data_IF_790880738735
#
_entry.id   IF_790880738735
#
_cell.length_a   1.000
_cell.length_b   1.000
_cell.length_c   1.000
_cell.angle_alpha   90.00
_cell.angle_beta   90.00
_cell.angle_gamma   90.00
#
_symmetry.space_group_name_H-M   'P 1'
#
loop_
_entity.id
_entity.type
_entity.pdbx_description
1 polymer ?
#
# COMPACT_ATOMS: atom_id res chain seq x y z
N UNK A 1 -49.85 72.32 -44.67
CA UNK A 1 -48.91 72.82 -44.04
C UNK A 1 -48.49 71.81 -42.77
N UNK A 2 -48.32 70.62 -42.45
CA UNK A 2 -48.67 69.52 -41.63
C UNK A 2 -47.16 68.72 -41.63
N UNK A 3 -46.24 68.96 -41.06
CA UNK A 3 -45.18 68.06 -40.86
C UNK A 3 -45.00 66.94 -39.73
N UNK A 4 -45.21 65.81 -40.51
CA UNK A 4 -45.56 64.39 -40.16
C UNK A 4 -43.92 63.94 -39.40
N UNK A 5 -43.80 63.85 -37.45
CA UNK A 5 -42.51 63.46 -37.68
C UNK A 5 -42.52 61.80 -37.37
N UNK A 6 -41.84 61.08 -37.61
CA UNK A 6 -41.25 59.78 -37.82
C UNK A 6 -41.09 59.21 -37.01
N UNK A 7 -41.69 58.28 -35.83
CA UNK A 7 -41.33 57.56 -34.98
C UNK A 7 -40.49 56.58 -34.90
N UNK A 8 -39.39 56.30 -34.43
CA UNK A 8 -38.04 55.27 -35.03
C UNK A 8 -38.40 54.36 -33.61
N UNK A 9 -38.88 53.28 -34.07
CA UNK A 9 -39.08 51.97 -32.77
C UNK A 9 -37.76 51.60 -32.90
N UNK A 10 -36.87 51.41 -32.03
CA UNK A 10 -35.69 50.61 -31.32
C UNK A 10 -36.40 49.51 -30.58
N UNK A 11 -36.36 48.05 -31.84
CA UNK A 11 -36.18 46.88 -30.97
C UNK A 11 -34.72 46.91 -29.86
N UNK A 12 -35.24 46.59 -29.19
CA UNK A 12 -33.99 46.14 -28.45
C UNK A 12 -33.99 44.22 -28.35
N UNK A 13 -33.41 43.60 -28.77
CA UNK A 13 -32.96 42.71 -29.22
C UNK A 13 -32.35 41.83 -27.25
N UNK A 14 -32.97 41.60 -26.69
CA UNK A 14 -32.51 40.60 -25.81
C UNK A 14 -31.75 39.16 -25.99
N UNK A 15 -30.79 38.82 -26.20
CA UNK A 15 -30.25 37.68 -26.15
C UNK A 15 -29.71 37.36 -25.07
N UNK A 16 -30.38 35.89 -24.67
CA UNK A 16 -30.50 35.10 -23.32
C UNK A 16 -29.93 33.96 -23.96
N UNK A 17 -28.22 34.37 -22.91
CA UNK A 17 -27.47 33.45 -23.05
C UNK A 17 -27.75 32.07 -22.39
N UNK A 18 -28.64 30.94 -22.40
CA UNK A 18 -28.20 29.99 -21.32
C UNK A 18 -26.65 29.51 -21.50
N UNK A 19 -26.44 30.01 -20.05
CA UNK A 19 -24.92 29.14 -19.56
C UNK A 19 -25.37 27.71 -19.72
N UNK A 20 -25.21 26.91 -20.44
CA UNK A 20 -25.09 25.20 -19.48
C UNK A 20 -23.86 25.43 -19.16
N UNK A 21 -23.98 25.33 -17.30
CA UNK A 21 -22.99 24.73 -16.33
C UNK A 21 -23.07 23.35 -16.40
N UNK A 22 -22.38 22.82 -17.52
CA UNK A 22 -21.39 21.75 -17.73
C UNK A 22 -21.02 21.94 -16.22
N UNK A 23 -22.09 20.44 -15.37
CA UNK A 23 -21.39 20.05 -14.54
C UNK A 23 -20.49 18.85 -14.68
N UNK A 24 -18.95 19.00 -14.78
CA UNK A 24 -18.66 17.63 -14.71
C UNK A 24 -18.54 16.72 -13.51
N UNK A 25 -19.65 15.98 -14.00
CA UNK A 25 -19.32 14.91 -12.81
C UNK A 25 -18.49 14.32 -12.71
N UNK A 26 -17.19 14.24 -11.69
CA UNK A 26 -16.29 13.51 -11.25
C UNK A 26 -16.50 12.31 -11.27
N UNK A 27 -16.17 11.53 -12.60
CA UNK A 27 -16.33 10.26 -12.53
C UNK A 27 -15.62 9.43 -11.45
N UNK A 28 -16.66 8.75 -10.81
CA UNK A 28 -16.44 8.13 -9.53
C UNK A 28 -15.33 6.94 -10.12
N UNK A 29 -14.20 6.65 -9.34
CA UNK A 29 -13.30 5.59 -9.76
C UNK A 29 -13.81 4.61 -9.04
N UNK A 30 -14.18 3.53 -10.55
CA UNK A 30 -15.07 2.04 -10.54
C UNK A 30 -13.95 1.27 -9.21
N UNK A 31 -14.71 0.43 -8.14
CA UNK A 31 -14.66 -0.15 -7.66
C UNK A 31 -15.44 -1.07 -7.61
N UNK A 32 -14.41 -2.22 -7.76
CA UNK A 32 -14.48 -3.71 -8.04
C UNK A 32 -14.39 -4.76 -6.84
N UNK A 33 -15.17 -5.38 -6.10
CA UNK A 33 -14.95 -6.49 -5.42
C UNK A 33 -14.85 -7.54 -5.91
N UNK A 34 -13.63 -8.19 -5.13
CA UNK A 34 -13.80 -9.86 -5.80
C UNK A 34 -13.28 -10.77 -4.39
N UNK A 35 -13.77 -11.99 -4.43
CA UNK A 35 -13.37 -13.15 -3.78
C UNK A 35 -13.10 -14.10 -4.52
N UNK A 36 -11.80 -14.82 -3.52
CA UNK A 36 -11.51 -16.46 -4.25
C UNK A 36 -12.65 -17.57 -4.16
N UNK A 37 -12.81 -18.43 -4.75
CA UNK A 37 -14.34 -19.19 -4.55
C UNK A 37 -14.35 -19.89 -3.20
N UNK A 38 -14.97 -19.97 -2.07
CA UNK A 38 -15.96 -20.88 -0.53
C UNK A 38 -14.24 -19.85 0.13
N UNK A 39 -13.89 -18.48 -0.07
CA UNK A 39 -13.41 -17.85 0.76
C UNK A 39 -14.70 -17.08 1.52
N UNK A 40 -14.61 -16.84 3.18
CA UNK A 40 -14.96 -16.00 4.12
C UNK A 40 -14.33 -15.23 4.63
N UNK A 41 -13.18 -14.64 4.40
CA UNK A 41 -12.28 -13.47 4.20
C UNK A 41 -11.18 -13.43 3.14
N UNK A 42 -11.31 -12.23 2.71
CA UNK A 42 -10.20 -11.63 1.57
C UNK A 42 -9.61 -10.93 2.05
N UNK A 43 -8.04 -10.89 1.77
CA UNK A 43 -7.44 -9.93 2.24
C UNK A 43 -6.05 -9.66 1.15
N UNK A 44 -6.21 -8.77 0.04
CA UNK A 44 -5.26 -8.55 -1.06
C UNK A 44 -4.10 -7.90 -0.19
N UNK A 45 -2.82 -8.17 -0.11
CA UNK A 45 -1.67 -7.53 -0.21
C UNK A 45 -0.59 -6.36 -0.72
N UNK A 46 -0.58 -7.11 -1.98
CA UNK A 46 -0.15 -6.43 -2.83
C UNK A 46 -1.00 -6.33 -4.38
N UNK A 47 -0.46 -5.47 -5.09
CA UNK A 47 -0.95 -5.23 -6.85
C UNK A 47 0.42 -4.62 -7.49
N UNK A 48 0.67 -5.24 -8.86
CA UNK A 48 1.27 -4.66 -9.59
C UNK A 48 1.17 -3.85 -10.89
N UNK A 49 1.82 -2.97 -11.66
CA UNK A 49 2.02 -2.72 -12.43
C UNK A 49 0.99 -2.56 -13.63
N UNK A 50 0.97 -4.58 -13.62
CA UNK A 50 -0.17 -4.83 -15.00
C UNK A 50 -1.32 -5.15 -13.90
N UNK A 51 -1.43 -4.54 -12.91
CA UNK A 51 -2.67 -4.99 -12.43
C UNK A 51 -3.07 -6.51 -11.65
N UNK A 52 -2.26 -7.20 -11.48
CA UNK A 52 -1.85 -8.43 -11.06
C UNK A 52 -2.35 -8.52 -9.61
N UNK A 53 -2.77 -9.37 -8.19
CA UNK A 53 -3.03 -8.64 -6.90
C UNK A 53 -2.96 -10.06 -6.20
N UNK A 54 -1.80 -10.48 -4.74
CA UNK A 54 -1.60 -11.45 -4.44
C UNK A 54 -2.03 -10.71 -3.32
N UNK A 55 -2.40 -12.22 -2.32
CA UNK A 55 -2.69 -11.89 -0.64
C UNK A 55 -3.07 -13.06 -0.24
N UNK A 56 -3.98 -13.30 0.40
CA UNK A 56 -4.47 -14.63 1.02
C UNK A 56 -6.08 -14.72 1.26
N UNK A 57 -6.14 -15.59 1.54
CA UNK A 57 -8.08 -15.52 2.17
C UNK A 57 -8.00 -17.08 2.90
N UNK A 58 -9.76 -16.85 3.66
CA UNK A 58 -9.74 -17.45 4.78
C UNK A 58 -11.11 -18.15 4.39
N UNK A 59 -10.92 -19.93 3.86
CA UNK A 59 -11.91 -20.72 3.78
C UNK A 59 -12.73 -21.46 5.12
N UNK A 60 -12.57 -21.24 5.95
CA UNK A 60 -13.04 -21.60 7.39
C UNK A 60 -12.50 -22.59 8.12
N UNK A 61 -11.55 -22.63 7.16
CA UNK A 61 -10.78 -24.37 7.77
C UNK A 61 -8.83 -23.61 7.94
N UNK A 62 -8.50 -23.27 6.72
CA UNK A 62 -7.03 -22.72 6.48
C UNK A 62 -6.64 -21.23 5.90
N UNK A 63 -6.24 -20.93 6.09
CA UNK A 63 -5.42 -19.82 4.90
C UNK A 63 -4.69 -20.20 3.63
N UNK A 64 -4.98 -19.73 2.66
CA UNK A 64 -4.60 -19.80 1.16
C UNK A 64 -3.62 -18.98 0.79
N UNK A 65 -2.90 -18.91 -0.36
CA UNK A 65 -2.09 -17.83 -0.89
C UNK A 65 -3.30 -17.74 -2.15
N UNK A 66 -3.35 -16.27 -3.16
CA UNK A 66 -3.86 -16.23 -3.76
C UNK A 66 -3.47 -15.35 -4.96
N UNK A 67 -3.11 -15.49 -6.51
CA UNK A 67 -3.15 -14.63 -7.69
C UNK A 67 -4.33 -14.35 -8.31
N UNK A 68 -4.73 -12.95 -8.07
CA UNK A 68 -5.80 -12.67 -9.22
C UNK A 68 -5.01 -11.49 -10.50
N UNK A 69 -5.13 -12.58 -11.52
CA UNK A 69 -4.84 -12.02 -12.78
C UNK A 69 -5.29 -10.39 -12.86
N UNK A 70 -4.51 -9.48 -13.89
CA UNK A 70 -5.18 -8.26 -14.00
C UNK A 70 -6.78 -8.58 -15.00
N UNK A 71 -6.86 -9.49 -15.34
CA UNK A 71 -8.15 -9.73 -16.20
C UNK A 71 -9.38 -10.56 -15.13
N UNK A 72 -9.16 -10.66 -14.31
CA UNK A 72 -10.18 -11.03 -13.16
C UNK A 72 -9.91 -12.44 -12.53
N UNK A 73 -9.17 -13.38 -13.39
CA UNK A 73 -9.00 -15.08 -13.03
C UNK A 73 -8.32 -14.89 -11.61
N UNK A 74 -8.54 -15.50 -10.66
CA UNK A 74 -8.40 -15.90 -9.48
C UNK A 74 -7.31 -17.76 -9.07
N UNK A 75 -6.47 -17.60 -9.10
CA UNK A 75 -5.37 -19.11 -8.78
C UNK A 75 -5.40 -19.26 -7.78
N UNK A 76 -5.35 -19.80 -7.00
CA UNK A 76 -4.93 -20.23 -5.63
C UNK A 76 -3.84 -20.66 -5.34
N UNK A 77 -3.28 -20.95 -4.32
CA UNK A 77 -1.76 -21.95 -4.63
C UNK A 77 -1.64 -22.27 -2.79
N UNK A 78 -0.89 -23.24 -2.36
CA UNK A 78 -0.60 -23.61 -1.02
C UNK A 78 0.74 -24.39 -1.25
N UNK A 79 1.60 -23.80 0.04
CA UNK A 79 3.06 -24.22 0.18
C UNK A 79 2.69 -26.05 0.61
N UNK A 80 3.46 -26.92 -0.01
CA UNK A 80 2.35 -28.81 0.66
C UNK A 80 2.59 -28.73 1.84
N UNK A 81 1.70 -28.91 2.62
CA UNK A 81 1.58 -29.17 3.81
C UNK A 81 1.35 -28.33 5.18
N UNK A 82 1.37 -26.96 4.15
CA UNK A 82 0.81 -25.39 5.33
C UNK A 82 -0.52 -25.26 5.69
N UNK A 83 -0.60 -25.25 7.04
CA UNK A 83 -1.72 -24.68 7.66
C UNK A 83 -1.76 -23.45 7.47
N UNK A 84 -1.03 -22.80 6.80
CA UNK A 84 -1.24 -21.36 6.48
C UNK A 84 -0.31 -21.21 5.26
N UNK A 85 -0.64 -20.34 4.03
CA UNK A 85 0.17 -19.99 2.72
C UNK A 85 -0.50 -18.30 2.71
N UNK A 86 0.80 -17.25 2.81
CA UNK A 86 0.17 -15.98 2.50
C UNK A 86 1.36 -15.47 1.54
N UNK A 87 0.47 -14.70 0.62
CA UNK A 87 1.23 -14.37 -0.68
C UNK A 87 1.18 -12.88 0.22
N UNK A 88 2.84 -11.97 0.76
CA UNK A 88 2.68 -10.84 0.92
C UNK A 88 2.90 -9.79 -0.24
N UNK A 89 4.09 -10.23 -1.08
CA UNK A 89 4.27 -9.53 -2.47
C UNK A 89 4.52 -9.76 -3.62
N UNK A 90 4.57 -8.93 -4.55
CA UNK A 90 4.61 -9.53 -5.74
C UNK A 90 5.08 -8.24 -6.97
N UNK A 91 6.06 -9.11 -7.69
CA UNK A 91 7.01 -8.28 -8.74
C UNK A 91 6.15 -8.31 -10.01
N UNK A 92 6.50 -7.28 -11.31
CA UNK A 92 6.07 -7.11 -12.35
C UNK A 92 5.82 -8.81 -13.29
N UNK A 93 6.76 -9.77 -12.74
CA UNK A 93 6.82 -10.82 -13.42
C UNK A 93 6.07 -11.86 -12.69
N UNK A 94 5.17 -11.27 -12.30
CA UNK A 94 4.23 -12.32 -10.71
C UNK A 94 5.07 -13.15 -10.20
N UNK A 95 6.41 -13.14 -9.87
CA UNK A 95 7.26 -13.30 -9.01
C UNK A 95 6.25 -13.09 -7.61
N UNK A 96 5.84 -13.81 -6.78
CA UNK A 96 5.55 -13.67 -5.44
C UNK A 96 6.30 -14.35 -4.44
N UNK A 97 6.62 -13.10 -3.15
CA UNK A 97 7.25 -13.95 -1.85
C UNK A 97 6.18 -13.81 -1.19
N UNK A 98 6.36 -14.64 0.33
CA UNK A 98 5.71 -14.70 0.93
C UNK A 98 5.60 -15.76 2.25
N UNK A 99 5.08 -15.89 2.86
CA UNK A 99 5.20 -17.22 3.81
C UNK A 99 3.88 -17.97 4.34
N UNK A 100 4.52 -19.05 4.83
CA UNK A 100 3.43 -20.24 5.45
C UNK A 100 3.95 -21.17 6.85
N UNK A 101 2.91 -21.28 7.29
CA UNK A 101 2.87 -21.93 8.61
C UNK A 101 2.77 -23.72 8.56
N UNK A 102 3.69 -24.21 9.07
CA UNK A 102 3.43 -25.80 9.13
C UNK A 102 2.50 -25.83 10.54
N UNK A 103 2.43 -27.58 11.03
CA UNK A 103 1.66 -27.99 11.98
C UNK A 103 1.97 -27.10 13.53
N UNK A 104 3.18 -27.04 13.69
CA UNK A 104 3.76 -26.34 14.81
C UNK A 104 3.93 -25.19 14.74
N UNK A 105 3.13 -24.16 13.95
CA UNK A 105 3.13 -23.02 13.78
C UNK A 105 4.65 -22.17 13.60
N UNK A 106 5.72 -22.90 13.02
CA UNK A 106 6.97 -22.28 12.42
C UNK A 106 6.92 -21.74 11.15
N UNK A 107 6.90 -20.33 11.01
CA UNK A 107 6.96 -19.71 10.01
C UNK A 107 7.72 -19.68 8.91
N UNK A 108 7.30 -20.13 7.70
CA UNK A 108 9.03 -20.41 6.44
C UNK A 108 8.53 -19.48 5.30
N UNK A 109 10.04 -18.92 4.93
CA UNK A 109 9.86 -17.69 3.20
C UNK A 109 9.74 -18.76 2.39
N UNK A 110 8.45 -18.34 1.16
CA UNK A 110 8.90 -18.39 0.31
C UNK A 110 8.71 -18.06 -1.34
N UNK A 111 9.31 -18.60 -2.31
CA UNK A 111 9.25 -17.82 -3.25
C UNK A 111 8.35 -18.70 -4.57
N UNK A 112 7.33 -18.10 -5.05
CA UNK A 112 6.21 -18.83 -6.18
C UNK A 112 6.88 -18.09 -7.35
N UNK A 113 7.38 -18.54 -8.36
CA UNK A 113 7.73 -18.44 -9.44
C UNK A 113 6.29 -17.98 -10.32
N UNK A 114 6.41 -17.06 -11.70
CA UNK A 114 5.59 -16.85 -12.37
C UNK A 114 4.43 -18.46 -12.75
N UNK A 115 5.55 -19.35 -13.55
CA UNK A 115 4.77 -20.78 -13.77
C UNK A 115 4.54 -21.62 -12.75
N UNK A 116 4.66 -21.09 -11.59
CA UNK A 116 3.70 -21.42 -10.19
C UNK A 116 4.31 -22.18 -9.49
N UNK A 117 5.70 -22.58 -9.25
CA UNK A 117 6.78 -23.59 -8.61
C UNK A 117 6.74 -22.41 -7.10
N UNK A 118 6.96 -23.75 -6.20
CA UNK A 118 7.35 -22.74 -4.81
C UNK A 118 8.27 -23.57 -4.45
N UNK A 119 9.26 -22.61 -3.88
CA UNK A 119 10.54 -22.59 -3.77
C UNK A 119 10.92 -22.38 -2.07
N UNK A 120 10.54 -22.91 -1.01
CA UNK A 120 11.27 -22.47 0.47
C UNK A 120 12.52 -21.67 0.27
N UNK A 121 12.70 -21.07 1.16
CA UNK A 121 13.95 -20.17 1.48
C UNK A 121 13.91 -19.57 3.13
N UNK A 122 14.70 -19.77 4.15
CA UNK A 122 15.33 -20.14 5.46
C UNK A 122 16.12 -19.00 5.79
N UNK A 123 16.81 -17.77 6.32
CA UNK A 123 18.18 -17.42 6.60
C UNK A 123 19.00 -18.74 7.63
N UNK A 124 20.22 -18.76 7.66
CA UNK A 124 20.56 -20.01 8.58
C UNK A 124 20.47 -19.29 10.30
N UNK A 125 19.68 -20.36 10.65
CA UNK A 125 19.44 -20.25 11.92
C UNK A 125 17.98 -19.57 12.82
N UNK A 126 17.63 -19.23 11.32
CA UNK A 126 16.22 -19.07 11.57
C UNK A 126 14.96 -19.95 12.41
N UNK A 127 14.06 -19.56 12.76
CA UNK A 127 12.80 -19.91 13.74
C UNK A 127 11.40 -19.66 13.35
N UNK A 128 11.77 -18.57 12.63
CA UNK A 128 10.74 -18.33 11.91
C UNK A 128 11.43 -17.52 10.78
N UNK A 129 10.55 -17.12 9.28
CA UNK A 129 10.82 -16.15 8.26
C UNK A 129 9.51 -15.43 7.76
N UNK A 130 9.71 -14.25 7.64
CA UNK A 130 8.40 -13.45 7.04
C UNK A 130 9.42 -12.18 6.18
N UNK A 131 8.69 -12.75 4.62
CA UNK A 131 9.02 -11.78 3.82
C UNK A 131 8.29 -10.76 3.77
N UNK A 132 8.82 -9.40 3.71
CA UNK A 132 8.05 -8.28 3.31
C UNK A 132 7.75 -7.66 1.74
N UNK A 133 8.43 -7.80 1.24
CA UNK A 133 8.39 -6.78 -0.05
C UNK A 133 9.37 -7.69 -1.38
N UNK A 134 9.34 -7.83 -2.32
CA UNK A 134 9.73 -8.14 -3.55
C UNK A 134 9.90 -6.96 -4.61
N UNK A 135 11.30 -6.60 -4.94
CA UNK A 135 11.67 -4.96 -5.85
C UNK A 135 11.46 -6.03 -7.37
N UNK A 136 11.36 -5.10 -8.20
CA UNK A 136 11.56 -5.25 -9.65
C UNK A 136 12.70 -6.46 -10.42
N UNK A 137 13.56 -6.72 -9.35
CA UNK A 137 15.07 -7.22 -10.02
C UNK A 137 15.10 -8.74 -9.26
N UNK A 138 13.89 -9.16 -8.42
CA UNK A 138 13.74 -10.12 -7.73
C UNK A 138 14.67 -10.22 -6.17
N UNK A 139 14.95 -9.20 -5.67
CA UNK A 139 15.31 -8.90 -4.19
C UNK A 139 14.48 -9.06 -3.47
N UNK A 140 14.39 -9.42 -2.52
CA UNK A 140 13.57 -10.13 -1.11
C UNK A 140 13.97 -9.49 -0.10
N UNK A 141 13.14 -8.59 0.86
CA UNK A 141 13.69 -8.22 2.28
C UNK A 141 12.15 -8.83 3.03
N UNK A 142 12.63 -8.73 4.20
CA UNK A 142 11.77 -9.09 5.57
C UNK A 142 12.57 -9.19 6.71
N UNK A 143 11.79 -10.31 7.41
CA UNK A 143 12.54 -10.01 8.83
C UNK A 143 12.51 -12.17 9.72
N UNK A 144 13.49 -12.16 10.04
CA UNK A 144 13.21 -13.27 10.58
C UNK A 144 13.75 -13.49 11.90
N UNK A 145 13.21 -14.47 12.63
CA UNK A 145 13.53 -14.72 14.32
C UNK A 145 14.62 -15.74 14.25
N UNK A 146 15.57 -15.68 15.01
CA UNK A 146 16.43 -16.79 15.76
C UNK A 146 16.08 -17.91 17.07
N UNK A 147 16.94 -18.63 16.78
CA UNK A 147 16.57 -19.24 18.21
C UNK A 147 16.50 -18.81 19.37
N UNK A 148 17.33 -17.43 19.43
CA UNK A 148 17.23 -16.75 20.72
C UNK A 148 16.07 -15.88 21.43
N UNK A 149 15.34 -15.79 20.18
CA UNK A 149 13.80 -15.27 19.71
C UNK A 149 13.69 -13.67 19.30
N UNK A 150 15.39 -13.52 19.05
CA UNK A 150 15.81 -12.06 18.12
C UNK A 150 15.40 -11.67 16.87
N UNK A 151 14.64 -10.73 16.48
CA UNK A 151 14.38 -10.46 15.29
C UNK A 151 15.45 -9.96 14.50
N UNK A 152 15.71 -10.60 13.05
CA UNK A 152 16.79 -9.73 12.57
C UNK A 152 16.31 -9.45 10.90
N UNK A 153 16.84 -8.31 10.25
CA UNK A 153 16.68 -8.26 8.98
C UNK A 153 17.42 -9.11 8.13
N UNK A 154 16.42 -9.34 6.57
CA UNK A 154 17.36 -9.97 5.45
C UNK A 154 17.07 -9.54 4.28
N UNK A 155 18.14 -9.72 3.63
CA UNK A 155 17.91 -9.40 1.99
C UNK A 155 18.66 -10.71 1.34
N UNK A 156 17.55 -11.44 0.54
CA UNK A 156 17.42 -12.68 -0.51
C UNK A 156 17.66 -11.97 -2.09
N UNK A 157 19.21 -12.11 -2.48
CA UNK A 157 19.06 -11.60 -4.34
C UNK A 157 18.13 -12.78 -4.81
N UNK A 158 18.42 -12.65 -6.06
CA UNK A 158 17.18 -13.19 -7.42
C UNK A 158 18.13 -14.31 -7.38
N UNK A 159 19.48 -14.43 -6.99
CA UNK A 159 19.84 -16.21 -7.13
C UNK A 159 20.13 -16.76 -5.84
N UNK A 160 19.30 -16.53 -4.65
CA UNK A 160 18.80 -17.39 -3.33
C UNK A 160 19.93 -17.08 -2.51
N UNK A 161 20.86 -16.18 -2.76
CA UNK A 161 22.00 -15.64 -1.15
C UNK A 161 21.15 -15.02 -0.51
N UNK A 162 21.15 -15.20 0.83
CA UNK A 162 20.80 -14.17 1.97
C UNK A 162 22.36 -13.78 2.45
N UNK A 163 21.78 -12.60 3.03
CA UNK A 163 22.06 -11.62 3.90
C UNK A 163 21.60 -11.21 4.99
N UNK A 164 21.86 -11.74 6.24
CA UNK A 164 21.13 -10.57 7.63
C UNK A 164 21.66 -9.69 7.54
N UNK A 165 21.14 -8.32 8.50
CA UNK A 165 21.54 -7.28 8.48
C UNK A 165 20.52 -6.62 9.71
N UNK A 166 21.47 -5.88 10.91
CA UNK A 166 20.92 -5.04 11.90
C UNK A 166 21.31 -3.75 11.80
N UNK A 167 20.61 -2.44 12.44
CA UNK A 167 21.26 -1.50 12.26
C UNK A 167 21.86 -1.51 13.22
N UNK A 168 23.07 -0.45 14.46
CA UNK A 168 23.82 -0.88 15.15
C UNK A 168 23.17 -0.10 16.35
N UNK A 169 22.85 -1.28 17.24
CA UNK A 169 22.20 -1.04 18.30
C UNK A 169 20.79 -1.21 18.29
N UNK A 170 20.11 -2.21 17.60
CA UNK A 170 19.13 -2.96 17.34
C UNK A 170 19.12 -4.33 18.22
N UNK A 171 17.96 -4.34 18.99
CA UNK A 171 17.35 -5.55 19.80
C UNK A 171 16.44 -6.31 19.11
N UNK A 172 16.30 -5.61 17.95
CA UNK A 172 15.12 -6.41 16.76
C UNK A 172 15.57 -5.18 15.88
N UNK A 173 15.03 -6.56 14.65
CA UNK A 173 15.20 -5.67 13.17
C UNK A 173 14.02 -5.78 12.39
N UNK A 174 13.51 -5.36 11.55
CA UNK A 174 11.84 -5.39 11.22
C UNK A 174 11.75 -4.48 9.40
N UNK A 175 12.68 -5.38 8.63
CA UNK A 175 12.15 -4.66 7.28
C UNK A 175 11.13 -4.89 6.31
N UNK A 176 10.58 -3.47 6.08
CA UNK A 176 8.89 -3.62 5.29
C UNK A 176 8.80 -3.30 3.77
N UNK A 177 10.35 -2.63 3.61
CA UNK A 177 10.20 -2.65 2.27
C UNK A 177 11.42 -2.11 1.37
N UNK A 178 11.58 -2.88 0.37
CA UNK A 178 13.10 -2.58 -0.75
C UNK A 178 12.15 -1.85 -2.17
N UNK A 179 13.61 -1.02 -2.30
CA UNK A 179 13.32 0.16 -3.80
C UNK A 179 13.79 -0.70 -4.87
N UNK A 180 13.74 -0.47 -6.29
CA UNK A 180 13.65 -0.88 -7.17
C UNK A 180 15.46 -0.95 -7.63
N UNK A 181 15.69 -0.04 -6.74
CA UNK A 181 17.42 0.55 -6.78
C UNK A 181 18.17 -0.40 -5.70
N UNK A 182 17.18 -1.14 -4.53
CA UNK A 182 17.81 -2.16 -3.38
C UNK A 182 18.12 -1.29 -2.11
N UNK A 183 17.26 -0.17 -1.81
CA UNK A 183 17.18 0.38 -1.00
C UNK A 183 16.43 -0.18 0.08
N UNK A 184 16.31 -0.24 1.51
CA UNK A 184 15.57 -1.12 2.06
C UNK A 184 14.97 0.00 3.35
N UNK A 185 13.98 -0.06 4.00
CA UNK A 185 13.45 0.75 4.85
C UNK A 185 12.71 -0.14 5.78
N UNK A 186 12.61 0.18 7.07
CA UNK A 186 11.80 -0.75 8.37
C UNK A 186 12.55 -0.07 9.50
N UNK A 187 12.15 -0.82 10.44
CA UNK A 187 12.59 -0.25 12.07
C UNK A 187 13.17 -1.23 12.73
N UNK A 188 13.36 -0.34 13.83
CA UNK A 188 14.79 -1.24 14.71
C UNK A 188 14.07 -1.15 16.19
N UNK A 189 13.88 -2.13 17.16
CA UNK A 189 13.81 -1.76 18.67
C UNK A 189 15.04 -1.51 19.29
N UNK A 190 15.26 -0.37 19.98
CA UNK A 190 16.37 0.35 20.86
C UNK A 190 16.24 -0.17 22.55
N UNK A 191 14.77 -0.79 22.58
CA UNK A 191 14.52 -1.45 23.99
C UNK A 191 13.02 -1.73 23.70
N UNK A 192 12.41 -1.60 25.16
CA UNK A 192 11.22 -1.89 25.25
C UNK A 192 9.94 -1.19 24.38
N UNK A 193 10.15 -0.51 24.37
CA UNK A 193 9.50 1.02 24.16
C UNK A 193 9.68 1.79 22.92
N UNK A 194 11.17 1.90 22.60
CA UNK A 194 11.65 2.62 21.61
C UNK A 194 11.54 1.49 20.00
N UNK A 195 11.01 2.11 18.85
CA UNK A 195 11.24 1.90 17.42
C UNK A 195 11.58 2.81 16.92
N UNK A 196 13.18 2.97 16.20
CA UNK A 196 13.34 3.95 15.19
C UNK A 196 13.45 3.54 13.68
N UNK A 197 12.93 4.31 12.77
CA UNK A 197 13.33 4.37 11.31
C UNK A 197 14.45 3.84 11.03
N UNK A 198 14.41 3.50 10.13
CA UNK A 198 16.22 2.89 9.11
C UNK A 198 15.58 2.80 7.71
N UNK A 199 16.46 3.46 7.32
CA UNK A 199 16.80 3.25 6.07
C UNK A 199 17.93 2.84 5.54
N UNK A 200 18.52 1.56 5.01
CA UNK A 200 19.78 0.77 4.17
C UNK A 200 20.18 1.06 3.09
N UNK A 201 20.58 1.87 2.44
CA UNK A 201 21.35 1.94 1.37
C UNK A 201 22.11 0.26 0.82
N UNK A 202 22.08 0.49 -0.66
CA UNK A 202 22.71 -0.71 -1.51
C UNK A 202 23.44 -1.43 -0.94
N UNK A 203 24.62 -0.51 -1.01
CA UNK A 203 25.85 -0.91 0.08
C UNK A 203 25.89 -1.06 1.18
N UNK A 204 25.39 -1.21 2.23
CA UNK A 204 25.27 -1.37 3.18
C UNK A 204 24.69 -0.40 4.38
N UNK A 205 24.73 0.84 4.18
CA UNK A 205 24.96 1.93 4.90
C UNK A 205 23.56 2.07 5.80
N UNK A 206 23.63 2.40 6.94
CA UNK A 206 22.46 2.85 7.88
C UNK A 206 22.27 4.58 7.65
N UNK A 207 21.04 5.31 7.64
CA UNK A 207 20.77 6.23 7.89
C UNK A 207 19.51 5.87 8.41
N UNK A 208 19.42 6.07 10.19
CA UNK A 208 18.41 6.35 11.36
C UNK A 208 17.62 7.59 11.53
N UNK A 209 16.32 7.99 11.44
CA UNK A 209 15.64 8.60 11.58
C UNK A 209 14.13 8.64 12.22
N UNK A 210 13.88 9.65 12.80
CA UNK A 210 12.47 9.56 13.66
C UNK A 210 11.63 11.31 13.14
N UNK A 211 10.57 11.20 12.97
CA UNK A 211 9.92 12.25 13.26
C UNK A 211 9.77 13.12 14.87
N UNK A 212 9.87 14.38 14.67
CA UNK A 212 9.95 14.98 15.95
C UNK A 212 9.25 14.41 17.00
N UNK A 213 9.73 14.43 18.06
CA UNK A 213 9.27 13.60 19.51
C UNK A 213 8.77 11.90 19.41
N UNK A 214 8.48 11.27 18.51
CA UNK A 214 8.17 10.08 18.03
C UNK A 214 8.87 9.07 19.41
N UNK A 215 8.09 8.47 19.81
CA UNK A 215 8.64 7.18 20.68
C UNK A 215 8.90 6.10 19.86
N UNK A 216 8.06 5.85 18.66
CA UNK A 216 8.26 4.59 17.88
C UNK A 216 7.51 5.09 16.66
N UNK A 217 8.87 4.31 15.45
CA UNK A 217 8.70 5.02 14.19
C UNK A 217 8.71 3.94 13.55
N UNK A 218 7.56 3.71 12.50
CA UNK A 218 7.48 2.62 11.27
C UNK A 218 7.25 2.30 9.97
N UNK A 219 8.33 2.82 9.67
CA UNK A 219 8.36 3.02 8.47
C UNK A 219 6.97 1.71 7.27
N UNK A 220 6.80 1.72 6.74
CA UNK A 220 5.91 0.75 5.89
C UNK A 220 6.10 1.00 4.17
N UNK A 221 6.74 1.42 3.74
CA UNK A 221 6.69 1.59 1.91
C UNK A 221 8.10 2.64 1.78
N UNK A 222 8.80 2.32 0.79
CA UNK A 222 9.86 3.56 0.13
C UNK A 222 9.59 3.25 -1.23
N UNK A 223 9.34 4.14 -2.44
CA UNK A 223 9.74 4.30 -3.44
C UNK A 223 10.65 4.31 -4.51
N UNK A 224 10.44 4.64 -5.52
CA UNK A 224 11.64 5.07 -6.19
C UNK A 224 12.81 5.91 -6.48
N UNK A 225 11.82 6.71 -5.67
CA UNK A 225 12.55 8.38 -5.79
C UNK A 225 13.39 8.31 -4.00
N UNK A 226 13.52 7.28 -3.42
CA UNK A 226 13.89 7.16 -1.74
C UNK A 226 12.94 7.71 -0.94
N UNK A 227 11.65 8.54 -1.40
CA UNK A 227 11.03 8.76 -0.29
C UNK A 227 10.55 7.30 0.37
N UNK A 228 9.85 7.70 1.63
CA UNK A 228 9.96 6.38 3.05
C UNK A 228 8.45 7.45 3.91
N UNK A 229 7.33 6.37 3.60
CA UNK A 229 6.46 6.47 4.42
C UNK A 229 6.38 5.15 5.51
N UNK A 230 5.33 6.05 6.62
CA UNK A 230 4.99 4.99 7.58
C UNK A 230 4.00 5.99 8.58
N UNK A 231 3.92 5.41 9.80
CA UNK A 231 3.46 6.09 10.82
C UNK A 231 4.29 5.81 12.10
N UNK A 232 3.70 6.50 13.17
CA UNK A 232 4.30 6.87 14.26
C UNK A 232 3.91 7.09 15.74
N UNK A 233 4.58 6.98 16.94
CA UNK A 233 3.26 7.49 17.87
C UNK A 233 4.43 8.60 18.82
N UNK A 234 3.59 9.40 19.40
CA UNK A 234 4.27 10.86 19.95
C UNK A 234 3.96 9.99 21.48
N UNK A 235 4.53 10.80 22.16
CA UNK A 235 4.18 10.87 24.00
C UNK A 235 2.84 11.17 24.13
N UNK A 236 2.17 11.84 23.67
CA UNK A 236 0.52 11.67 23.92
C UNK A 236 -0.69 10.39 23.60
N UNK A 237 0.50 9.44 23.41
CA UNK A 237 0.31 7.47 23.31
C UNK A 237 -1.15 7.23 22.83
N UNK A 238 -2.11 8.34 22.49
CA UNK A 238 -3.56 7.68 22.17
C UNK A 238 -3.38 7.95 20.42
N UNK A 239 -2.61 8.84 19.74
CA UNK A 239 -2.67 9.33 18.60
C UNK A 239 -1.54 8.63 17.45
N UNK A 240 -1.89 7.90 16.57
CA UNK A 240 -0.66 6.97 16.04
C UNK A 240 -0.97 8.10 13.97
N UNK A 241 0.68 8.83 13.77
CA UNK A 241 0.58 9.66 13.21
C UNK A 241 1.00 9.39 11.72
N UNK A 242 0.53 9.38 10.68
CA UNK A 242 1.50 9.77 9.32
C UNK A 242 2.22 10.04 8.63
N UNK A 243 3.52 9.54 8.22
CA UNK A 243 4.48 10.59 7.76
C UNK A 243 5.31 10.39 6.61
N UNK A 244 5.58 11.45 5.36
CA UNK A 244 6.28 10.99 4.62
C UNK A 244 7.61 11.38 5.00
N UNK A 245 8.72 10.77 4.81
CA UNK A 245 10.17 11.08 4.65
C UNK A 245 10.58 11.42 3.20
N UNK A 246 11.18 12.47 2.53
CA UNK A 246 11.57 13.08 1.46
C UNK A 246 13.07 12.31 1.26
N UNK A 247 13.78 11.84 0.11
CA UNK A 247 15.21 11.42 -0.17
C UNK A 247 16.40 12.68 0.80
N UNK A 248 16.23 13.85 1.22
CA UNK A 248 16.80 14.46 1.43
C UNK A 248 16.72 14.70 3.14
N UNK A 249 15.54 14.03 3.35
CA UNK A 249 15.32 13.69 4.87
C UNK A 249 14.50 14.87 5.88
N UNK A 250 13.75 15.82 4.75
CA UNK A 250 12.58 15.93 5.45
C UNK A 250 11.40 15.30 5.96
N UNK A 251 10.98 15.36 7.13
CA UNK A 251 10.43 14.74 7.33
C UNK A 251 8.35 15.89 7.41
N UNK A 252 7.22 15.66 6.64
CA UNK A 252 6.02 15.77 7.00
C UNK A 252 5.20 14.93 7.56
N UNK A 253 4.30 15.42 8.42
CA UNK A 253 3.29 14.82 9.00
C UNK A 253 1.76 15.14 8.87
N UNK A 254 1.32 13.84 8.35
CA UNK A 254 -0.10 14.24 8.08
C UNK A 254 -0.80 13.28 8.88
N UNK A 255 -2.42 13.33 9.09
CA UNK A 255 -3.62 13.16 9.52
C UNK A 255 -4.93 12.55 8.51
N UNK A 256 -5.29 11.43 8.86
CA UNK A 256 -7.01 11.52 8.48
C UNK A 256 -7.63 12.80 9.01
N UNK A 257 -8.73 12.84 8.19
CA UNK A 257 -9.36 13.66 8.91
C UNK A 257 -10.36 13.20 10.20
N UNK A 258 -10.11 13.91 11.22
CA UNK A 258 -10.46 13.56 12.64
C UNK A 258 -9.67 11.73 12.98
N UNK A 259 -9.06 11.78 12.68
CA UNK A 259 -8.37 10.94 12.96
C UNK A 259 -7.49 10.44 13.94
N UNK A 260 -7.71 9.18 14.93
CA UNK A 260 -7.21 9.14 16.20
C UNK A 260 -5.67 8.16 15.49
N UNK A 261 -5.77 7.82 14.50
CA UNK A 261 -4.69 7.00 14.10
C UNK A 261 -4.46 6.93 12.66
N UNK A 262 -3.33 7.38 11.82
CA UNK A 262 -3.60 7.35 10.56
C UNK A 262 -2.05 6.41 9.86
N UNK A 263 -2.51 5.11 8.88
CA UNK A 263 -2.01 4.28 8.72
C UNK A 263 -1.16 4.34 6.88
N UNK A 264 -0.27 4.83 6.62
CA UNK A 264 -0.17 4.58 5.55
C UNK A 264 0.73 3.35 5.11
N UNK A 265 0.16 2.79 4.17
CA UNK A 265 0.49 1.28 4.00
C UNK A 265 1.70 1.11 2.60
N UNK A 266 1.18 1.84 1.41
CA UNK A 266 1.75 1.95 0.20
C UNK A 266 2.11 3.25 -0.66
N UNK A 267 3.64 3.79 -0.75
CA UNK A 267 3.69 4.91 -1.47
C UNK A 267 4.00 4.36 -3.37
N UNK A 268 3.85 5.14 -4.28
CA UNK A 268 3.75 4.60 -5.67
C UNK A 268 5.02 5.24 -5.82
N UNK A 269 5.39 5.63 -7.38
CA UNK A 269 6.65 6.20 -8.21
C UNK A 269 6.41 7.63 -8.28
N UNK A 270 4.51 7.74 -8.84
CA UNK A 270 4.32 9.22 -8.37
C UNK A 270 4.37 9.73 -7.27
N UNK A 271 4.51 9.14 -6.03
CA UNK A 271 4.35 9.89 -4.66
C UNK A 271 3.08 9.61 -4.38
N UNK A 272 2.02 9.42 -4.97
CA UNK A 272 0.83 8.84 -4.21
C UNK A 272 0.71 7.84 -3.26
N UNK A 273 0.14 8.44 -2.43
CA UNK A 273 -0.22 7.25 -1.10
C UNK A 273 -1.09 6.61 -0.71
N UNK A 274 -1.70 5.16 -0.19
CA UNK A 274 -2.64 5.07 0.70
C UNK A 274 -2.87 4.49 1.17
N UNK A 275 -3.45 4.49 2.09
CA UNK A 275 -3.44 3.51 3.53
C UNK A 275 -5.12 3.84 4.34
N UNK A 276 -5.15 3.76 5.38
CA UNK A 276 -6.23 3.68 6.17
C UNK A 276 -6.24 4.63 7.46
N UNK A 277 -6.99 4.96 7.67
CA UNK A 277 -7.27 6.07 9.24
C UNK A 277 -8.06 5.71 10.02
N UNK A 278 -8.13 5.65 11.36
CA UNK A 278 -9.30 5.52 12.25
C UNK A 278 -9.82 6.70 12.49
N UNK A 279 -11.02 7.19 12.56
CA UNK A 279 -11.80 8.41 12.50
C UNK A 279 -12.83 7.75 13.75
N UNK A 280 -13.67 8.80 13.92
CA UNK A 280 -14.93 8.39 14.70
C UNK A 280 -15.82 7.61 14.01
N UNK A 281 -16.35 7.84 12.93
CA UNK A 281 -17.09 6.23 12.37
C UNK A 281 -16.60 4.96 12.26
N UNK A 282 -15.40 4.77 12.02
CA UNK A 282 -14.85 3.43 11.98
C UNK A 282 -13.65 3.76 10.97
N UNK A 283 -12.81 2.80 10.64
CA UNK A 283 -11.82 2.56 10.04
C UNK A 283 -12.22 3.46 7.88
N UNK A 284 -11.48 3.78 7.58
CA UNK A 284 -11.43 4.49 6.29
C UNK A 284 -10.33 4.38 5.71
N UNK A 285 -10.41 4.08 3.88
CA UNK A 285 -9.44 3.91 2.99
C UNK A 285 -9.16 5.69 2.99
N UNK A 286 -8.32 6.06 2.70
CA UNK A 286 -7.62 7.33 1.96
C UNK A 286 -6.31 6.91 0.79
N UNK A 287 -6.45 8.20 -0.18
CA UNK A 287 -5.58 8.22 -0.89
C UNK A 287 -4.83 9.85 -0.72
N UNK A 288 -3.73 10.48 -0.67
CA UNK A 288 -2.96 11.24 -0.77
C UNK A 288 -2.30 11.43 -1.79
N UNK A 289 -2.62 12.41 -2.54
CA UNK A 289 -2.13 12.49 -3.77
C UNK A 289 -0.08 13.51 -3.44
N UNK A 290 0.44 13.93 -4.03
CA UNK A 290 1.94 14.53 -3.87
C UNK A 290 1.94 15.80 -3.68
N UNK A 291 1.10 16.57 -3.61
CA UNK A 291 0.67 17.87 -3.13
C UNK A 291 0.38 17.73 -1.69
N UNK A 292 0.07 16.72 -1.47
CA UNK A 292 -0.25 16.46 0.08
C UNK A 292 -1.94 16.54 0.19
N UNK A 293 -2.87 16.97 -0.66
CA UNK A 293 -4.29 16.88 -0.38
C UNK A 293 -5.06 14.94 -0.13
N UNK A 294 -5.28 15.01 1.25
CA UNK A 294 -5.82 13.56 1.07
C UNK A 294 -7.32 13.90 1.01
N UNK A 295 -8.11 12.40 0.06
CA UNK A 295 -9.20 12.29 -0.20
C UNK A 295 -9.59 10.69 0.10
N UNK A 296 -10.61 10.52 1.27
CA UNK A 296 -11.07 9.05 1.59
C UNK A 296 -12.37 8.76 0.81
N UNK A 297 -11.92 7.65 1.08
CA UNK A 297 -12.89 6.31 -0.06
C UNK A 297 -13.38 5.52 0.97
N UNK A 298 -14.85 4.56 0.24
CA UNK A 298 -15.21 3.89 1.23
C UNK A 298 -15.74 2.93 0.13
N UNK A 299 -16.04 1.86 0.24
CA UNK A 299 -17.10 1.09 -0.77
C UNK A 299 -18.19 1.06 -0.09
N UNK A 300 -19.01 0.91 -1.18
CA UNK A 300 -20.66 1.00 -0.73
C UNK A 300 -21.03 -0.35 0.38
N UNK A 301 -21.13 0.21 1.39
CA UNK A 301 -22.10 -0.60 2.76
C UNK A 301 -20.68 -0.78 3.85
N UNK A 302 -19.74 -0.42 3.35
CA UNK A 302 -18.36 -1.27 4.22
C UNK A 302 -18.65 -0.30 5.66
N UNK A 303 -18.14 -1.52 6.69
CA UNK A 303 -18.19 -0.68 8.10
C UNK A 303 -16.57 -0.30 8.46
N UNK A 304 -15.85 -1.10 7.78
CA UNK A 304 -14.12 -0.92 7.72
C UNK A 304 -13.44 -0.84 6.45
N UNK A 305 -12.25 0.16 5.88
CA UNK A 305 -11.59 -0.34 4.37
C UNK A 305 -10.37 -0.14 4.89
N UNK A 306 -9.40 -1.31 4.41
CA UNK A 306 -7.94 -1.55 4.64
C UNK A 306 -7.40 -1.18 3.27
N UNK A 307 -6.82 -0.31 2.33
CA UNK A 307 -5.66 -0.23 1.27
C UNK A 307 -4.88 -0.96 1.89
N UNK A 308 -4.01 -1.66 0.99
CA UNK A 308 -3.08 -2.26 1.57
C UNK A 308 -1.53 -1.71 0.45
N UNK A 309 -2.41 -1.61 -0.63
CA UNK A 309 -1.05 -1.48 -2.29
C UNK A 309 -1.74 -0.77 -3.09
N UNK A 310 -1.41 0.73 -3.52
CA UNK A 310 -1.09 1.09 -4.83
C UNK A 310 -0.10 0.74 -5.95
N UNK A 311 -0.20 0.97 -7.22
CA UNK A 311 0.87 0.37 -8.39
C UNK A 311 1.10 1.86 -9.13
N UNK A 312 1.85 1.94 -9.90
CA UNK A 312 2.35 3.31 -10.34
C UNK A 312 1.47 3.40 -11.57
N UNK A 313 0.24 3.01 -11.64
CA UNK A 313 -1.01 3.52 -12.85
C UNK A 313 -2.13 4.46 -11.50
N UNK A 314 -1.45 3.78 -9.83
CA UNK A 314 -2.75 4.75 -9.03
C UNK A 314 -3.95 3.60 -9.03
N UNK A 315 -3.82 2.63 -9.52
CA UNK A 315 -4.71 1.43 -9.09
C UNK A 315 -4.73 0.71 -7.51
N UNK A 316 -5.49 0.92 -6.74
CA UNK A 316 -5.41 0.17 -5.58
C UNK A 316 -5.82 -0.74 -5.36
N UNK A 317 -5.17 -1.82 -4.60
CA UNK A 317 -6.17 -2.72 -3.80
C UNK A 317 -6.11 -3.07 -2.15
N UNK A 318 -7.11 -3.74 -1.42
CA UNK A 318 -7.35 -3.59 -0.35
C UNK A 318 -8.56 -4.65 0.19
N UNK A 319 -8.94 -4.82 1.04
CA UNK A 319 -10.15 -5.25 1.73
C UNK A 319 -10.89 -4.12 2.74
N UNK A 320 -11.95 -4.80 2.39
CA UNK A 320 -13.35 -4.09 3.42
C UNK A 320 -13.97 -5.10 3.99
N UNK A 321 -14.32 -4.56 5.02
CA UNK A 321 -15.61 -5.19 6.09
C UNK A 321 -16.76 -5.04 5.21
N UNK A 322 -17.74 -5.59 5.66
CA UNK A 322 -19.52 -5.48 5.00
C UNK A 322 -20.21 -5.86 6.43
N UNK A 323 -21.43 -5.28 6.98
CA UNK A 323 -22.56 -5.06 7.20
C UNK A 323 -22.58 -6.40 8.23
N UNK A 324 -22.45 -7.51 7.37
CA UNK A 324 -22.25 -8.79 8.30
C UNK A 324 -20.81 -8.99 8.89
N UNK A 325 -19.91 -8.39 8.83
CA UNK A 325 -18.45 -8.48 9.06
C UNK A 325 -17.85 -9.46 8.37
N UNK A 326 -18.07 -9.72 7.06
CA UNK A 326 -17.22 -9.77 5.91
C UNK A 326 -16.28 -9.13 5.68
N UNK A 327 -14.65 -9.90 5.21
CA UNK A 327 -13.84 -9.07 4.89
C UNK A 327 -13.64 -9.40 3.14
N UNK A 328 -13.97 -8.67 2.30
CA UNK A 328 -13.97 -9.10 1.42
C UNK A 328 -12.65 -7.87 0.46
N UNK A 329 -12.04 -8.63 -0.36
CA UNK A 329 -11.18 -8.03 -1.40
C UNK A 329 -11.56 -6.91 -2.28
N UNK A 330 -10.83 -5.58 -2.93
CA UNK A 330 -11.60 -4.85 -3.72
C UNK A 330 -9.81 -4.30 -4.45
N UNK A 331 -10.44 -4.04 -5.58
CA UNK A 331 -9.96 -3.13 -6.95
C UNK A 331 -10.24 -2.06 -7.22
N UNK A 332 -9.50 -0.90 -6.56
CA UNK A 332 -10.45 0.66 -6.89
C UNK A 332 -9.11 1.23 -8.15
N UNK A 333 -9.99 1.40 -9.07
CA UNK A 333 -9.12 1.96 -10.53
C UNK A 333 -8.73 3.59 -10.00
N UNK A 334 -7.60 3.93 -10.84
CA UNK A 334 -7.32 4.83 -10.94
C UNK A 334 -8.58 6.25 -11.22
N UNK A 335 -8.39 7.56 -10.29
CA UNK A 335 -9.32 8.14 -10.92
C UNK A 335 -8.41 8.36 -12.34
N UNK A 336 -9.60 8.95 -13.38
CA UNK A 336 -9.28 9.42 -14.63
C UNK A 336 -9.01 10.98 -14.48
N UNK A 337 -8.24 11.78 -14.34
CA UNK A 337 -7.94 13.20 -14.70
C UNK A 337 -7.73 13.20 -16.25
N UNK A 338 -8.52 13.76 -16.98
CA UNK A 338 -8.91 13.81 -18.06
C UNK A 338 -7.96 15.41 -18.03
N UNK A 339 -6.83 15.12 -18.16
CA UNK A 339 -5.87 16.39 -18.79
C UNK A 339 -6.26 16.76 -20.39
N UNK A 340 -7.24 18.01 -19.92
CA UNK A 340 -8.08 18.48 -21.36
C UNK A 340 -6.47 19.35 -22.07
N UNK A 341 -6.49 18.35 -23.04
CA UNK A 341 -5.78 19.07 -24.53
C UNK A 341 -6.49 19.96 -25.09
N UNK A 342 -6.46 21.24 -24.39
CA UNK A 342 -6.69 22.28 -25.59
C UNK A 342 -5.65 22.34 -26.74
N UNK A 343 -6.40 21.63 -27.58
CA UNK A 343 -5.83 21.87 -28.97
C UNK A 343 -6.14 23.47 -29.13
N UNK A 344 -5.00 23.76 -29.65
CA UNK A 344 -5.07 25.37 -29.86
C UNK A 344 -5.39 24.97 -31.62
N UNK A 345 -6.32 25.45 -32.14
CA UNK A 345 -6.92 25.28 -33.67
C UNK A 345 -6.56 26.69 -33.63
N UNK A 346 -5.20 27.17 -34.57
CA UNK A 346 -4.69 27.72 -35.62
C UNK A 346 -5.22 27.91 -36.98
#
# INVERSE_FOLDING_TARGET
MTRQKGMIALSLLVLCTLGLSLSASAEKSALTTFDPPDSIETIPNSINLSGAITGYYFDGNIFHGFLRSRYGTITTFDFPGATATVGASLNLDETITGYYFEGNLVGHGFVRSHDGVLTRFDPVGSVETEPASINAAGAITGSYTDASGVSHGFLRDRYGAITSFDPPGSNGTFATGISPRGEITGYYDEGPFFQHGFLRSRDGAYTTFDPPAALATMPSSINPAGETIGSFFKSDLFKVHGFVRDRDGEIVIFNGPGAVGTFPQKINAAGVITGNYIGNSGQHGFVRDRDGELTTFDPHGSTGTAPTSINAAGAITGSYTDAGGVSHGFLRSPDHHEHGQQRAED
#
